data_IF_003568471531
#
_entry.id   IF_003568471531
#
_cell.length_a   1.000
_cell.length_b   1.000
_cell.length_c   1.000
_cell.angle_alpha   90.00
_cell.angle_beta   90.00
_cell.angle_gamma   90.00
#
_symmetry.space_group_name_H-M   'P 1'
#
loop_
_entity.id
_entity.type
_entity.pdbx_description
1 polymer ?
#
# COMPACT_ATOMS: atom_id res chain seq x y z
N UNK A 1 2.87 3.96 5.54
CA UNK A 1 2.80 3.11 7.00
C UNK A 1 3.09 3.45 8.31
N UNK A 2 4.97 3.37 8.09
CA UNK A 2 5.56 3.59 9.15
C UNK A 2 5.76 4.85 10.14
N UNK A 3 5.36 6.26 9.59
CA UNK A 3 5.00 7.31 10.12
C UNK A 3 3.94 7.07 11.27
N UNK A 4 2.81 6.69 10.21
CA UNK A 4 1.43 6.72 11.27
C UNK A 4 1.66 5.67 12.70
N UNK A 5 2.37 4.63 12.13
CA UNK A 5 2.78 3.83 13.47
C UNK A 5 3.51 3.93 14.38
N UNK A 6 4.26 5.22 14.33
CA UNK A 6 5.33 5.79 15.00
C UNK A 6 6.57 4.77 14.90
N UNK A 7 7.18 4.23 13.53
CA UNK A 7 8.14 3.53 13.26
C UNK A 7 9.23 4.19 13.02
N UNK A 8 9.43 5.46 12.32
CA UNK A 8 10.32 6.29 11.72
C UNK A 8 11.45 6.71 13.22
N UNK A 9 12.35 7.25 12.83
CA UNK A 9 13.53 7.52 13.73
C UNK A 9 12.69 9.09 14.01
N UNK A 10 13.08 9.45 15.26
CA UNK A 10 12.78 10.44 15.82
C UNK A 10 12.72 11.98 14.72
N UNK A 11 13.72 12.26 14.31
CA UNK A 11 13.97 13.60 13.18
C UNK A 11 12.98 13.38 12.02
N UNK A 12 12.74 12.46 11.82
CA UNK A 12 11.64 12.03 10.64
C UNK A 12 9.75 11.61 11.45
N UNK A 13 9.90 11.43 12.52
CA UNK A 13 8.44 11.31 13.35
C UNK A 13 7.85 12.26 13.56
N UNK A 14 8.83 13.58 14.00
CA UNK A 14 8.30 14.55 14.73
C UNK A 14 8.14 15.68 13.40
N UNK A 15 8.55 15.02 12.08
CA UNK A 15 8.19 16.37 11.24
C UNK A 15 6.48 16.01 10.21
N UNK A 16 6.45 16.69 10.08
CA UNK A 16 4.92 16.77 9.27
C UNK A 16 5.07 15.39 7.75
N UNK A 17 4.21 14.19 7.56
CA UNK A 17 3.88 13.33 6.35
C UNK A 17 3.93 14.72 4.92
N UNK A 18 3.59 15.53 4.72
CA UNK A 18 3.55 15.89 4.01
C UNK A 18 5.19 17.11 3.30
N UNK A 19 5.79 17.04 4.18
CA UNK A 19 7.25 17.05 3.86
C UNK A 19 8.22 16.28 3.46
N UNK A 20 7.58 15.26 4.32
CA UNK A 20 8.56 14.14 3.97
C UNK A 20 8.35 13.37 3.20
N UNK A 21 7.02 12.89 2.60
CA UNK A 21 6.79 12.45 1.46
C UNK A 21 7.95 13.33 -0.37
N UNK A 22 8.14 14.44 -0.52
CA UNK A 22 8.40 14.45 -1.54
C UNK A 22 10.64 14.05 -1.38
N UNK A 23 10.69 14.22 -0.04
CA UNK A 23 12.23 13.55 0.10
C UNK A 23 12.74 12.05 0.13
N UNK A 24 11.80 11.33 0.32
CA UNK A 24 11.06 10.09 -0.11
C UNK A 24 11.01 9.52 -1.69
N UNK A 25 10.33 10.43 -2.58
CA UNK A 25 9.64 10.47 -3.05
C UNK A 25 11.31 10.69 -4.35
N UNK A 26 12.17 12.02 -4.42
CA UNK A 26 13.35 12.08 -4.24
C UNK A 26 14.68 10.87 -4.36
N UNK A 27 14.52 10.41 -3.16
CA UNK A 27 15.50 9.31 -2.76
C UNK A 27 14.84 8.45 -3.82
N UNK A 28 13.72 8.00 -3.98
CA UNK A 28 13.14 6.85 -4.64
C UNK A 28 13.67 6.99 -6.09
N UNK A 29 13.38 8.01 -6.75
CA UNK A 29 13.77 8.36 -8.33
C UNK A 29 15.14 8.29 -8.59
N UNK A 30 16.00 8.96 -7.84
CA UNK A 30 17.21 8.82 -8.13
C UNK A 30 18.02 8.43 -8.08
N UNK A 31 17.90 8.19 -6.47
CA UNK A 31 18.96 7.09 -6.21
C UNK A 31 18.42 5.07 -5.93
N UNK A 32 17.47 5.09 -5.35
CA UNK A 32 16.90 3.38 -4.98
C UNK A 32 16.55 2.97 -6.25
N UNK A 33 15.59 3.73 -7.08
CA UNK A 33 15.26 2.99 -8.49
C UNK A 33 16.99 2.52 -8.97
N UNK A 34 17.52 3.31 -9.40
CA UNK A 34 18.66 2.99 -10.22
C UNK A 34 19.61 1.84 -9.75
N UNK A 35 19.92 2.29 -8.33
CA UNK A 35 20.51 1.04 -7.51
C UNK A 35 19.77 0.11 -7.41
N UNK A 36 18.43 -0.05 -7.79
CA UNK A 36 18.12 -1.48 -8.35
C UNK A 36 17.96 -2.12 -9.25
N UNK A 37 17.84 -0.89 -10.39
CA UNK A 37 18.48 -1.41 -11.92
C UNK A 37 19.92 -2.02 -12.01
N UNK A 38 20.52 -1.52 -11.39
CA UNK A 38 21.86 -1.77 -11.15
C UNK A 38 22.11 -3.69 -10.61
N UNK A 39 21.41 -4.04 -9.72
CA UNK A 39 21.38 -5.11 -9.31
C UNK A 39 22.37 -5.51 -8.50
N UNK A 40 23.25 -6.84 -9.31
CA UNK A 40 23.83 -7.60 -8.84
C UNK A 40 25.58 -6.67 -9.00
N UNK A 41 25.59 -5.64 -9.80
CA UNK A 41 26.96 -4.78 -10.12
C UNK A 41 26.73 -3.65 -9.23
N UNK A 42 25.75 -3.38 -8.22
CA UNK A 42 26.35 -2.56 -7.36
C UNK A 42 27.18 -2.84 -6.22
N UNK A 43 28.09 -1.77 -5.64
CA UNK A 43 29.15 -1.84 -5.21
C UNK A 43 28.68 -2.23 -3.80
N UNK A 44 29.49 -3.28 -3.26
CA UNK A 44 28.64 -3.71 -1.91
C UNK A 44 28.74 -2.51 -0.56
N UNK A 45 29.35 -1.22 -0.29
CA UNK A 45 29.18 0.14 0.27
C UNK A 45 27.99 0.83 -0.20
N UNK A 46 27.90 0.73 -1.49
CA UNK A 46 26.69 2.02 -2.78
C UNK A 46 25.56 0.97 -1.80
N UNK A 47 25.09 -0.61 -2.10
CA UNK A 47 24.10 -1.46 -1.41
C UNK A 47 24.36 -1.29 0.36
N UNK A 48 25.10 -0.93 1.20
CA UNK A 48 24.89 -0.77 2.32
C UNK A 48 23.87 0.65 2.63
N UNK A 49 24.33 1.34 1.91
CA UNK A 49 24.26 2.88 2.26
C UNK A 49 22.62 3.27 1.63
N UNK A 50 22.42 2.33 0.55
CA UNK A 50 20.84 2.70 0.12
C UNK A 50 20.08 1.77 1.35
N UNK A 51 20.77 0.96 1.83
CA UNK A 51 19.65 -0.46 2.45
C UNK A 51 19.25 0.30 3.76
N UNK A 52 20.67 1.21 4.07
CA UNK A 52 19.96 1.99 5.45
C UNK A 52 19.28 3.02 4.90
N UNK A 53 19.39 3.69 3.80
CA UNK A 53 18.18 4.69 3.52
C UNK A 53 17.05 4.19 3.59
N UNK A 54 16.60 3.25 2.79
CA UNK A 54 15.35 2.64 2.52
C UNK A 54 14.76 1.99 3.97
N UNK A 55 15.72 1.33 4.80
CA UNK A 55 14.96 1.11 6.43
C UNK A 55 15.13 2.27 6.67
N UNK A 56 15.49 3.47 7.19
CA UNK A 56 14.84 4.50 7.47
C UNK A 56 13.91 5.06 7.01
N UNK A 57 13.51 4.91 5.69
CA UNK A 57 12.23 5.78 5.48
C UNK A 57 11.08 4.27 5.15
N UNK A 58 11.55 3.26 5.47
CA UNK A 58 10.66 2.20 5.52
C UNK A 58 9.70 1.64 7.11
N UNK A 59 11.04 2.32 8.04
CA UNK A 59 10.40 1.54 9.62
C UNK A 59 11.32 0.16 9.21
N UNK A 60 11.51 -0.81 8.40
CA UNK A 60 11.75 -1.82 8.57
C UNK A 60 13.30 -1.68 9.07
N UNK A 61 13.80 -3.33 9.55
CA UNK A 61 15.17 -3.39 9.68
C UNK A 61 16.11 -3.41 8.56
N UNK A 62 17.51 -2.99 8.57
CA UNK A 62 18.44 -3.03 7.47
C UNK A 62 18.71 -4.09 6.91
N UNK A 63 18.72 -5.48 8.18
CA UNK A 63 18.91 -6.65 7.55
C UNK A 63 17.74 -7.00 6.51
N UNK A 64 16.50 -6.98 7.35
CA UNK A 64 15.26 -7.01 6.15
C UNK A 64 15.40 -7.00 4.98
N UNK A 65 15.85 -5.68 4.71
CA UNK A 65 16.03 -4.54 3.45
C UNK A 65 17.62 -5.43 2.58
N UNK A 66 18.46 -5.75 3.34
CA UNK A 66 19.26 -6.55 2.65
C UNK A 66 19.14 -8.17 2.17
N UNK A 67 18.45 -8.27 3.03
CA UNK A 67 18.15 -10.03 3.03
C UNK A 67 17.04 -10.13 1.51
N UNK A 68 16.20 -8.98 1.37
CA UNK A 68 15.37 -8.54 0.18
C UNK A 68 16.19 -8.11 -0.83
N UNK A 69 17.93 -8.07 -1.02
CA UNK A 69 18.18 -7.68 -2.00
C UNK A 69 18.36 -6.19 -2.79
N UNK A 70 17.81 -5.20 -1.48
CA UNK A 70 17.40 -4.09 -1.45
C UNK A 70 15.47 -4.48 -2.18
N UNK A 71 14.96 -5.38 -2.76
CA UNK A 71 13.60 -5.45 -3.65
C UNK A 71 13.08 -5.71 -2.60
N UNK A 72 12.09 -5.15 -1.52
CA UNK A 72 11.05 -5.36 -0.08
C UNK A 72 9.74 -5.95 -1.06
N UNK A 73 9.53 -7.12 -1.14
CA UNK A 73 8.11 -7.39 -1.01
C UNK A 73 6.77 -7.01 -0.22
N UNK A 74 5.98 -6.07 -0.92
CA UNK A 74 4.81 -5.58 -0.29
C UNK A 74 4.06 -6.48 0.59
N UNK A 75 3.64 -7.41 0.56
CA UNK A 75 3.24 -8.60 1.34
C UNK A 75 4.26 -8.97 2.71
N UNK A 76 5.42 -9.16 2.18
CA UNK A 76 6.41 -9.46 3.08
C UNK A 76 6.79 -8.04 4.33
N UNK A 77 6.45 -6.56 3.41
CA UNK A 77 6.34 -5.20 4.13
C UNK A 77 4.98 -5.06 5.23
N UNK A 78 4.13 -5.55 5.03
CA UNK A 78 2.58 -5.81 5.66
C UNK A 78 2.51 -6.28 6.53
N UNK A 79 3.86 -7.73 6.78
CA UNK A 79 3.78 -8.96 7.60
C UNK A 79 5.06 -8.17 8.75
N UNK A 80 6.04 -7.29 8.10
CA UNK A 80 7.27 -7.18 9.01
C UNK A 80 7.44 -6.01 9.68
N UNK A 81 6.21 -4.34 9.12
CA UNK A 81 6.87 -3.18 10.12
C UNK A 81 6.41 -3.37 11.52
N UNK A 82 5.53 -3.94 11.60
CA UNK A 82 4.97 -3.77 13.41
C UNK A 82 5.47 -5.12 13.84
N UNK A 83 5.90 -6.43 13.17
CA UNK A 83 6.42 -7.93 13.60
C UNK A 83 6.43 -7.74 15.00
N UNK A 84 7.50 -6.69 15.21
CA UNK A 84 7.91 -6.87 17.08
C UNK A 84 6.94 -6.38 17.73
N UNK A 85 5.92 -6.34 17.16
CA UNK A 85 4.73 -5.78 18.16
C UNK A 85 3.85 -6.82 18.18
N UNK A 86 4.14 -8.18 17.41
CA UNK A 86 3.30 -9.11 17.16
C UNK A 86 2.22 -8.96 16.18
N UNK A 87 2.26 -7.38 15.57
CA UNK A 87 0.96 -7.33 14.74
C UNK A 87 1.55 -6.71 12.98
N UNK A 88 0.25 -7.12 12.21
CA UNK A 88 0.52 -6.58 11.11
C UNK A 88 -0.38 -5.64 10.19
N UNK A 89 -0.04 -5.11 9.26
CA UNK A 89 -0.57 -3.87 8.55
C UNK A 89 -1.73 -4.03 7.86
N UNK A 90 -2.73 -3.40 7.27
CA UNK A 90 -3.48 -3.55 6.55
C UNK A 90 -2.61 -3.50 5.17
N UNK A 91 -3.26 -3.98 4.25
CA UNK A 91 -2.98 -4.02 2.46
C UNK A 91 -3.56 -2.76 1.65
N UNK A 92 -4.18 -2.02 1.74
CA UNK A 92 -5.55 -1.57 1.35
C UNK A 92 -5.77 -0.21 2.19
N UNK A 93 -5.48 -0.24 3.07
CA UNK A 93 -4.92 0.80 4.62
C UNK A 93 -4.42 0.08 5.19
N UNK A 94 -3.31 0.95 5.46
CA UNK A 94 -2.07 0.32 6.41
C UNK A 94 -2.32 1.01 7.86
N UNK A 95 -3.34 1.59 8.22
CA UNK A 95 -3.50 2.06 9.03
C UNK A 95 -4.03 1.19 10.64
N UNK A 96 -5.22 -0.38 9.63
CA UNK A 96 -5.34 -1.05 10.11
C UNK A 96 -4.10 -1.99 11.09
N UNK A 97 -4.18 -2.44 12.02
CA UNK A 97 -3.80 -3.64 12.70
C UNK A 97 -4.27 -4.82 12.51
N UNK A 98 -3.96 -5.83 12.18
CA UNK A 98 -3.70 -7.63 12.11
C UNK A 98 -3.64 -8.41 13.43
N UNK A 99 -3.79 -9.26 13.54
CA UNK A 99 -2.68 -9.86 14.37
C UNK A 99 -3.11 -11.43 13.88
N UNK A 100 -2.32 -11.79 13.24
CA UNK A 100 -1.41 -13.33 12.62
C UNK A 100 -1.71 -14.15 13.50
N UNK A 101 -1.91 -15.56 13.11
CA UNK A 101 -1.95 -17.06 14.19
C UNK A 101 -0.21 -17.01 14.51
N UNK A 102 0.46 -16.32 13.11
CA UNK A 102 2.31 -16.61 14.13
C UNK A 102 2.72 -15.87 14.11
N UNK A 103 4.12 -14.67 14.27
CA UNK A 103 4.22 -13.90 13.85
C UNK A 103 5.39 -13.92 12.46
N UNK A 104 5.74 -15.43 12.54
CA UNK A 104 6.36 -15.98 11.48
C UNK A 104 6.15 -15.53 10.01
N UNK A 105 6.78 -15.85 9.19
CA UNK A 105 6.19 -16.02 7.44
C UNK A 105 6.97 -14.64 6.79
N UNK A 106 6.16 -14.44 5.39
CA UNK A 106 5.85 -13.46 5.09
C UNK A 106 5.09 -12.62 3.92
N UNK A 107 4.05 -12.81 4.59
CA UNK A 107 2.80 -12.41 4.35
C UNK A 107 1.83 -12.12 5.01
N UNK A 108 1.10 -11.40 5.44
CA UNK A 108 -0.15 -11.39 6.75
C UNK A 108 -1.09 -12.84 5.91
N UNK A 109 -2.09 -13.18 7.21
CA UNK A 109 -2.64 -14.31 6.83
C UNK A 109 -4.20 -13.43 6.40
N UNK A 110 -4.51 -12.68 6.71
CA UNK A 110 -5.71 -11.60 6.08
C UNK A 110 -5.67 -10.32 6.46
N UNK A 111 -6.30 -9.58 5.12
CA UNK A 111 -5.90 -8.09 5.16
C UNK A 111 -6.75 -7.23 6.32
N UNK A 112 -6.43 -6.91 7.10
CA UNK A 112 -7.35 -6.46 8.52
C UNK A 112 -8.13 -5.40 8.39
N UNK A 113 -7.85 -4.36 7.34
CA UNK A 113 -8.98 -3.25 6.69
C UNK A 113 -9.93 -3.95 6.63
N UNK A 114 -10.26 -5.07 5.48
CA UNK A 114 -11.31 -6.17 5.01
C UNK A 114 -12.29 -5.75 6.45
N UNK A 115 -11.85 -6.94 7.33
CA UNK A 115 -12.52 -7.67 8.82
C UNK A 115 -13.50 -6.23 9.01
N UNK A 116 -12.66 -5.05 9.58
CA UNK A 116 -13.01 -4.01 10.10
C UNK A 116 -14.44 -3.86 9.03
N UNK A 117 -14.38 -3.10 7.47
CA UNK A 117 -14.90 -2.72 6.81
C UNK A 117 -16.46 -3.58 6.49
N UNK A 118 -16.25 -4.59 6.56
CA UNK A 118 -17.34 -5.95 6.56
C UNK A 118 -17.70 -6.01 8.00
N UNK A 119 -17.81 -5.56 8.92
CA UNK A 119 -18.41 -5.07 9.92
C UNK A 119 -18.87 -4.01 10.05
N UNK A 120 -18.63 -2.96 9.42
CA UNK A 120 -19.01 -1.55 9.37
C UNK A 120 -20.49 -1.73 8.62
N UNK A 121 -19.93 -2.37 7.23
CA UNK A 121 -20.61 -2.00 6.46
C UNK A 121 -22.02 -2.73 6.38
N UNK A 122 -21.54 -4.21 6.52
CA UNK A 122 -22.77 -5.32 6.53
C UNK A 122 -24.55 -4.79 6.99
N UNK A 123 -24.28 -4.15 8.08
CA UNK A 123 -25.17 -4.12 8.78
C UNK A 123 -26.34 -3.09 8.32
N UNK A 124 -25.63 -1.60 7.68
CA UNK A 124 -25.96 -0.81 7.26
C UNK A 124 -26.80 -0.85 5.89
N UNK A 125 -26.40 -1.79 4.81
CA UNK A 125 -26.03 -2.17 3.97
C UNK A 125 -27.90 -3.05 4.35
N UNK A 126 -28.00 -3.89 4.58
CA UNK A 126 -28.86 -5.12 4.99
C UNK A 126 -30.17 -3.57 5.32
N UNK A 127 -29.95 -3.11 6.36
CA UNK A 127 -30.90 -1.76 7.04
C UNK A 127 -31.65 -1.00 6.13
N UNK A 128 -30.55 -0.60 5.32
CA UNK A 128 -31.35 0.69 4.14
C UNK A 128 -32.21 -0.35 3.11
N UNK A 129 -31.63 -1.47 2.17
CA UNK A 129 -32.50 -1.94 1.68
C UNK A 129 -33.67 -2.81 2.09
N UNK A 130 -33.79 -3.47 3.19
CA UNK A 130 -35.29 -4.06 4.01
C UNK A 130 -36.17 -2.71 4.34
N UNK A 131 -35.69 -1.52 5.05
CA UNK A 131 -36.28 -0.83 5.91
C UNK A 131 -36.75 0.79 5.09
N UNK A 132 -35.48 1.38 4.37
CA UNK A 132 -35.99 2.25 3.60
C UNK A 132 -36.13 2.60 2.41
N UNK A 133 -35.87 1.17 1.72
CA UNK A 133 -35.89 0.82 0.04
C UNK A 133 -37.05 -0.48 0.16
N UNK A 134 -37.32 -1.13 0.99
CA UNK A 134 -38.42 -1.77 1.36
C UNK A 134 -38.41 -3.52 0.33
N UNK A 135 -37.27 -3.27 -0.27
CA UNK A 135 -36.25 -4.24 -1.11
C UNK A 135 -36.31 -5.55 0.35
N UNK A 136 -37.10 -6.77 0.30
CA UNK A 136 -36.99 -7.76 1.07
C UNK A 136 -36.63 -9.04 -0.28
N UNK A 137 -35.19 -10.03 0.40
CA UNK A 137 -35.38 -10.78 -0.54
C UNK A 137 -34.25 -11.80 0.69
N UNK A 138 -34.58 -13.16 0.07
CA UNK A 138 -33.89 -14.54 1.04
C UNK A 138 -32.11 -14.61 0.33
N UNK A 139 -32.11 -13.79 -0.63
CA UNK A 139 -30.51 -13.36 -1.01
C UNK A 139 -29.64 -12.84 -0.41
N UNK A 140 -28.40 -13.44 -0.41
CA UNK A 140 -27.41 -12.55 0.57
C UNK A 140 -26.75 -11.59 0.27
N UNK A 141 -26.90 -10.73 0.93
CA UNK A 141 -26.17 -9.37 -0.12
C UNK A 141 -24.43 -9.90 -0.42
N UNK A 142 -23.91 -9.96 -1.32
CA UNK A 142 -22.08 -9.96 -0.65
C UNK A 142 -21.31 -8.95 -1.01
N UNK A 143 -20.77 -8.09 0.30
CA UNK A 143 -19.87 -7.37 0.17
C UNK A 143 -18.69 -7.27 -0.70
N UNK A 144 -18.56 -8.72 -0.80
CA UNK A 144 -17.29 -8.69 -2.15
C UNK A 144 -17.75 -9.84 -3.15
N UNK A 145 -17.66 -10.18 -4.28
CA UNK A 145 -17.42 -11.15 -5.20
C UNK A 145 -16.46 -12.22 -5.25
N UNK A 146 -16.59 -13.52 -5.88
CA UNK A 146 -15.48 -14.23 -6.67
C UNK A 146 -15.27 -14.07 -7.77
N UNK A 147 -14.47 -12.47 -8.12
CA UNK A 147 -14.37 -12.15 -9.57
C UNK A 147 -13.24 -12.60 -10.09
N UNK A 148 -12.44 -13.83 -9.77
CA UNK A 148 -11.47 -13.95 -10.15
C UNK A 148 -11.64 -15.36 -11.04
N UNK A 149 -11.07 -15.32 -11.96
CA UNK A 149 -10.30 -14.66 -12.83
C UNK A 149 -10.99 -13.61 -13.53
N UNK A 150 -10.15 -12.00 -12.93
CA UNK A 150 -10.43 -10.97 -14.06
C UNK A 150 -10.28 -10.84 -15.26
N UNK A 151 -10.67 -10.86 -16.52
CA UNK A 151 -10.17 -10.72 -17.98
C UNK A 151 -9.83 -9.12 -17.98
N UNK A 152 -7.88 -8.99 -17.90
CA UNK A 152 -7.64 -8.42 -17.92
C UNK A 152 -7.04 -7.68 -19.45
N UNK A 153 -7.38 -8.24 -20.32
CA UNK A 153 -7.20 -8.32 -21.86
C UNK A 153 -7.52 -6.49 -22.51
N UNK A 154 -6.76 -6.20 -22.99
CA UNK A 154 -7.17 -5.30 -23.84
C UNK A 154 -7.35 -4.09 -23.17
N UNK A 155 -7.18 -3.82 -21.55
CA UNK A 155 -6.31 -2.43 -21.14
C UNK A 155 -5.43 -1.84 -21.27
N UNK A 156 -6.05 -0.71 -22.49
CA UNK A 156 -5.60 0.65 -22.81
C UNK A 156 -5.80 1.79 -22.05
N UNK A 157 -6.43 1.64 -20.44
CA UNK A 157 -6.84 2.65 -19.88
C UNK A 157 -6.18 4.46 -20.13
N UNK A 158 -5.00 4.10 -19.63
CA UNK A 158 -3.49 4.98 -19.59
C UNK A 158 -3.65 5.58 -20.76
N UNK A 159 -3.61 4.70 -22.12
CA UNK A 159 -3.05 5.37 -22.93
C UNK A 159 -4.65 6.21 -23.09
N UNK A 160 -5.96 5.85 -23.26
CA UNK A 160 -7.19 5.84 -23.72
C UNK A 160 -7.38 7.53 -22.85
N UNK A 161 -6.75 7.49 -22.07
CA UNK A 161 -6.45 8.91 -21.04
C UNK A 161 -5.54 9.91 -21.53
N UNK A 162 -4.42 9.57 -22.22
CA UNK A 162 -3.44 10.45 -22.63
C UNK A 162 -4.09 10.91 -23.81
N UNK A 163 -4.85 10.06 -24.86
CA UNK A 163 -5.70 10.29 -26.00
C UNK A 163 -6.84 11.15 -26.05
N UNK A 164 -7.79 11.09 -24.77
CA UNK A 164 -8.52 12.11 -24.40
C UNK A 164 -8.24 13.01 -24.17
N UNK A 165 -7.12 13.60 -22.67
CA UNK A 165 -6.29 14.80 -22.36
C UNK A 165 -5.87 15.59 -24.09
N UNK A 166 -4.80 14.87 -24.48
CA UNK A 166 -5.01 15.54 -25.85
C UNK A 166 -6.02 16.24 -27.02
N UNK A 167 -6.67 15.12 -26.95
CA UNK A 167 -7.80 15.84 -27.60
C UNK A 167 -8.86 16.98 -27.24
N UNK A 168 -9.01 16.90 -25.90
CA UNK A 168 -9.83 18.19 -25.32
C UNK A 168 -8.71 18.54 -24.19
N UNK A 169 -8.09 20.05 -24.24
CA UNK A 169 -7.27 20.48 -23.89
C UNK A 169 -8.14 21.05 -22.69
N UNK A 170 -9.26 21.10 -22.80
CA UNK A 170 -10.27 21.76 -21.22
C UNK A 170 -10.84 20.60 -20.45
N UNK A 171 -10.27 19.18 -20.60
CA UNK A 171 -10.91 18.07 -19.93
C UNK A 171 -9.38 18.01 -18.58
N UNK A 172 -10.43 18.48 -17.48
CA UNK A 172 -10.02 18.31 -16.45
C UNK A 172 -10.14 17.25 -15.76
N UNK A 173 -8.94 16.73 -15.07
CA UNK A 173 -8.55 15.44 -14.87
C UNK A 173 -8.51 15.35 -13.11
N UNK A 174 -9.06 14.39 -11.98
CA UNK A 174 -8.36 14.59 -10.70
C UNK A 174 -8.43 13.18 -10.31
N UNK A 175 -6.86 13.19 -9.78
CA UNK A 175 -6.40 11.87 -9.39
C UNK A 175 -6.86 12.00 -7.75
N UNK A 176 -7.38 10.69 -7.12
CA UNK A 176 -7.12 10.61 -5.47
C UNK A 176 -7.27 9.86 -5.43
N UNK A 177 -5.92 9.11 -4.53
CA UNK A 177 -5.26 8.00 -4.06
C UNK A 177 -4.96 8.81 -2.33
N UNK A 178 -5.00 7.52 -1.77
CA UNK A 178 -5.05 7.34 -0.04
C UNK A 178 -3.13 6.93 0.47
N UNK A 179 -2.44 7.93 0.88
CA UNK A 179 -1.29 7.67 1.80
C UNK A 179 -0.75 6.52 2.27
N UNK A 180 -2.25 6.52 2.42
CA UNK A 180 -1.84 4.77 3.42
C UNK A 180 -2.28 3.30 2.64
N UNK A 181 -2.80 3.54 1.20
CA UNK A 181 -2.82 2.95 0.40
C UNK A 181 -1.84 2.06 0.00
N UNK A 182 -1.89 0.45 0.08
CA UNK A 182 -0.86 -0.07 -0.37
C UNK A 182 -0.85 -1.17 -1.93
N UNK A 183 -2.27 -1.27 -2.07
CA UNK A 183 -2.29 -1.84 -3.34
C UNK A 183 -2.73 -1.05 -4.60
N UNK A 184 -2.98 -0.07 -4.66
CA UNK A 184 -2.99 1.55 -5.42
C UNK A 184 -2.77 2.30 -4.65
N UNK A 185 -1.19 2.60 -4.72
CA UNK A 185 -0.53 3.17 -4.17
C UNK A 185 -0.50 4.77 -4.30
N UNK A 186 0.21 5.78 -3.46
CA UNK A 186 0.15 7.36 -4.04
C UNK A 186 1.15 7.40 -5.10
N UNK A 187 2.29 7.21 -4.35
CA UNK A 187 3.15 7.02 -5.51
C UNK A 187 3.05 6.61 -7.30
N UNK A 188 2.53 6.04 -7.31
CA UNK A 188 2.02 5.42 -8.75
C UNK A 188 0.47 5.96 -9.06
N UNK A 189 0.13 6.91 -8.06
CA UNK A 189 -1.37 7.64 -8.56
C UNK A 189 -0.79 8.85 -9.22
N UNK A 190 0.92 9.52 -9.02
CA UNK A 190 1.32 11.10 -9.31
C UNK A 190 2.43 11.21 -10.20
#
# INVERSE_FOLDING_TARGET
AAWYHGQLADDLQEGDLYDLLPKVEEFTINQYLPALAKGAWLPADEKQAIAEQVARYSGISVEAVLQSNLDVDTAFFWKELLRHEGHTVGRLDSRYKGLDRKDVGVRPDFNSELTSWLHSFTPAINYYLREELGFKTDVSYNMFGPVHPWDRSGNNTGENLRQAMAQNPFLNVLFQAGYYDGATNYFDAK
#
